data_IF_187490055802
#
_entry.id   IF_187490055802
#
_cell.length_a   1.000
_cell.length_b   1.000
_cell.length_c   1.000
_cell.angle_alpha   90.00
_cell.angle_beta   90.00
_cell.angle_gamma   90.00
#
_symmetry.space_group_name_H-M   'P 1'
#
loop_
_entity.id
_entity.type
_entity.pdbx_description
1 polymer ?
#
# COMPACT_ATOMS: atom_id res chain seq x y z
N UNK A 1 3.57 -12.19 5.57
CA UNK A 1 2.97 -12.50 4.60
C UNK A 1 4.25 -12.28 3.69
N UNK A 2 3.53 -13.73 2.76
CA UNK A 2 4.60 -14.08 1.53
C UNK A 2 4.25 -13.31 0.29
N UNK A 3 4.55 -13.33 -1.06
CA UNK A 3 4.36 -13.16 -2.14
C UNK A 3 4.71 -14.01 -3.17
N UNK A 4 3.82 -14.13 -4.17
CA UNK A 4 4.40 -15.04 -5.53
C UNK A 4 4.36 -14.59 -6.68
N UNK A 5 5.47 -14.91 -7.44
CA UNK A 5 4.84 -14.01 -8.85
C UNK A 5 3.99 -14.93 -9.61
N UNK A 6 2.68 -13.95 -10.64
CA UNK A 6 1.70 -14.73 -11.01
C UNK A 6 2.26 -15.72 -12.46
N UNK A 7 3.50 -15.87 -12.95
CA UNK A 7 3.81 -17.10 -14.00
C UNK A 7 4.77 -18.11 -13.28
N UNK A 8 4.71 -17.75 -12.02
CA UNK A 8 5.78 -18.59 -11.14
C UNK A 8 5.27 -18.59 -9.77
N UNK A 9 3.90 -19.51 -9.14
CA UNK A 9 3.42 -19.48 -7.96
C UNK A 9 4.83 -20.28 -6.96
N UNK A 10 5.94 -21.14 -7.27
CA UNK A 10 6.57 -21.49 -6.49
C UNK A 10 8.07 -20.23 -6.16
N UNK A 11 7.86 -18.96 -6.65
CA UNK A 11 8.80 -17.74 -6.98
C UNK A 11 8.45 -17.03 -5.59
N UNK A 12 9.09 -17.39 -4.59
CA UNK A 12 7.97 -16.95 -3.34
C UNK A 12 9.24 -15.75 -2.73
N UNK A 13 8.52 -14.30 -2.41
CA UNK A 13 9.46 -13.28 -2.00
C UNK A 13 8.61 -12.96 -0.97
N UNK A 14 9.72 -12.18 -0.18
CA UNK A 14 8.97 -11.62 0.96
C UNK A 14 8.60 -10.02 0.69
N UNK A 15 8.07 -9.00 1.32
CA UNK A 15 6.78 -8.21 1.20
C UNK A 15 8.59 -6.47 0.65
N UNK A 16 9.65 -6.88 1.37
CA UNK A 16 10.54 -5.97 1.16
C UNK A 16 11.34 -6.18 -0.89
N UNK A 17 11.48 -7.51 -1.28
CA UNK A 17 11.90 -7.34 -1.95
C UNK A 17 10.76 -7.62 -3.29
N UNK A 18 9.46 -7.90 -3.12
CA UNK A 18 8.47 -7.31 -3.95
C UNK A 18 7.86 -6.47 -4.13
N UNK A 19 8.51 -5.19 -3.51
CA UNK A 19 8.12 -3.58 -3.67
C UNK A 19 9.15 -3.23 -4.55
N UNK A 20 10.73 -3.74 -3.88
CA UNK A 20 12.00 -2.82 -4.47
C UNK A 20 11.85 -3.46 -5.91
N UNK A 21 11.74 -4.54 -6.00
CA UNK A 21 11.76 -5.42 -7.60
C UNK A 21 11.01 -5.21 -8.39
N UNK A 22 9.06 -4.48 -8.20
CA UNK A 22 8.10 -4.13 -8.47
C UNK A 22 7.28 -5.52 -9.57
N UNK A 23 8.62 -6.29 -10.47
CA UNK A 23 8.18 -7.46 -11.44
C UNK A 23 9.18 -8.12 -10.96
N UNK A 24 8.16 -9.51 -10.84
CA UNK A 24 9.61 -10.44 -11.04
C UNK A 24 10.05 -10.83 -12.03
N UNK A 25 11.56 -11.54 -11.34
CA UNK A 25 12.39 -11.88 -12.59
C UNK A 25 12.17 -12.83 -13.95
N UNK A 26 10.91 -13.38 -13.59
CA UNK A 26 10.07 -14.08 -14.43
C UNK A 26 9.18 -13.40 -15.47
N UNK A 27 9.02 -11.67 -14.93
CA UNK A 27 8.08 -10.91 -16.05
C UNK A 27 6.85 -10.96 -14.81
N UNK A 28 6.68 -11.54 -14.38
CA UNK A 28 5.25 -12.34 -13.80
C UNK A 28 5.25 -10.95 -12.53
N UNK A 29 3.90 -10.61 -12.50
CA UNK A 29 3.44 -9.72 -10.88
C UNK A 29 3.53 -10.11 -9.49
N UNK A 30 3.86 -9.85 -8.69
CA UNK A 30 3.68 -10.41 -7.20
C UNK A 30 2.64 -10.07 -6.61
N UNK A 31 2.05 -11.15 -6.24
CA UNK A 31 0.79 -11.54 -5.61
C UNK A 31 0.60 -11.91 -4.09
N UNK A 32 -0.22 -11.25 -3.37
CA UNK A 32 0.15 -12.17 -1.83
C UNK A 32 -0.60 -13.68 -2.00
N UNK A 33 0.14 -14.20 -1.02
CA UNK A 33 0.01 -15.81 -1.09
C UNK A 33 -1.61 -15.84 -0.60
N UNK A 34 -1.78 -15.43 0.39
CA UNK A 34 -3.48 -15.24 1.14
C UNK A 34 -4.21 -13.57 1.08
N UNK A 35 -5.26 -13.73 1.24
CA UNK A 35 -6.22 -12.91 1.16
C UNK A 35 -6.67 -12.72 2.53
N UNK A 36 -6.50 -12.05 3.48
CA UNK A 36 -6.88 -12.09 5.26
C UNK A 36 -8.41 -10.90 4.94
N UNK A 37 -9.75 -11.63 5.39
CA UNK A 37 -10.50 -10.75 5.40
C UNK A 37 -10.63 -9.83 6.86
N UNK A 38 -10.38 -8.80 6.25
CA UNK A 38 -10.19 -7.70 7.34
C UNK A 38 -11.22 -6.57 7.61
N UNK A 39 -12.71 -6.69 6.52
CA UNK A 39 -13.92 -6.47 6.46
C UNK A 39 -14.38 -6.48 8.09
N UNK A 40 -14.23 -7.80 8.67
CA UNK A 40 -15.17 -8.03 10.14
C UNK A 40 -14.01 -6.96 11.61
N UNK A 41 -12.94 -6.89 11.16
CA UNK A 41 -12.01 -6.31 12.15
C UNK A 41 -11.94 -5.37 11.89
N UNK A 42 -12.21 -4.35 10.77
CA UNK A 42 -12.12 -2.66 10.90
C UNK A 42 -12.58 -1.99 11.91
N UNK A 43 -11.61 -1.02 12.65
CA UNK A 43 -12.16 -0.19 13.57
C UNK A 43 -11.89 0.98 12.86
N UNK A 44 -12.09 2.37 13.61
CA UNK A 44 -12.26 3.71 12.85
C UNK A 44 -13.36 3.79 11.58
N UNK A 45 -13.43 5.01 11.52
CA UNK A 45 -14.12 5.53 9.88
C UNK A 45 -13.19 6.81 9.32
N UNK A 46 -11.86 6.89 9.55
CA UNK A 46 -11.26 7.85 8.95
C UNK A 46 -10.04 7.00 7.96
N UNK A 47 -9.79 7.92 7.02
CA UNK A 47 -9.55 7.29 5.91
C UNK A 47 -8.01 6.80 6.44
N UNK A 48 -7.24 7.00 7.67
CA UNK A 48 -6.30 6.83 7.92
C UNK A 48 -6.05 5.06 8.81
N UNK A 49 -7.13 4.99 9.67
CA UNK A 49 -7.91 3.64 10.17
C UNK A 49 -8.13 2.90 9.74
N UNK A 50 -8.84 2.94 8.40
CA UNK A 50 -9.33 2.29 7.27
C UNK A 50 -8.02 1.82 6.88
N UNK A 51 -6.85 2.50 6.33
CA UNK A 51 -5.63 1.83 5.56
C UNK A 51 -4.69 1.17 6.39
N UNK A 52 -4.51 1.52 7.91
CA UNK A 52 -3.58 0.63 8.79
C UNK A 52 -4.48 -0.37 8.68
N UNK A 53 -5.71 -1.30 9.25
CA UNK A 53 -6.57 -2.01 9.05
C UNK A 53 -6.24 -2.79 7.93
N UNK A 54 -6.26 -2.08 6.92
CA UNK A 54 -6.23 -3.41 5.18
C UNK A 54 -4.42 -3.24 4.83
N UNK A 55 -3.48 -2.71 5.43
CA UNK A 55 -2.58 -2.56 4.87
C UNK A 55 -1.56 -3.83 5.90
N UNK A 56 -1.69 -3.93 7.29
CA UNK A 56 -1.01 -4.51 8.68
C UNK A 56 -1.36 -6.18 7.85
N UNK A 57 -2.52 -6.48 7.67
CA UNK A 57 -2.08 -8.04 7.17
C UNK A 57 -0.83 -8.14 5.89
N UNK A 58 -0.58 -7.33 5.19
CA UNK A 58 0.39 -7.63 3.83
C UNK A 58 1.70 -6.90 4.32
N UNK A 59 1.91 -5.85 5.55
CA UNK A 59 3.30 -4.97 5.64
C UNK A 59 3.42 -5.90 7.36
N UNK A 60 2.69 -5.63 7.52
CA UNK A 60 3.14 -6.39 9.17
C UNK A 60 3.75 -7.26 10.12
N UNK A 61 4.43 -7.92 8.93
CA UNK A 61 5.45 -9.06 8.72
C UNK A 61 6.59 -8.50 8.76
N UNK A 62 6.69 -7.28 8.42
CA UNK A 62 8.12 -6.58 7.90
C UNK A 62 8.36 -5.09 8.86
N UNK A 63 7.06 -4.54 9.08
CA UNK A 63 6.98 -3.50 9.56
C UNK A 63 6.08 -3.76 11.08
N UNK A 64 6.72 -2.95 12.39
CA UNK A 64 5.93 -2.99 13.01
C UNK A 64 5.09 -1.79 13.66
N UNK A 65 3.99 -2.03 13.81
CA UNK A 65 2.78 -1.01 13.97
C UNK A 65 3.24 0.64 14.18
N UNK A 66 3.73 1.31 14.67
CA UNK A 66 4.67 2.74 14.62
C UNK A 66 4.75 2.92 13.37
N UNK A 67 5.72 2.37 12.60
CA UNK A 67 6.31 2.27 11.18
C UNK A 67 4.78 2.37 10.42
N UNK A 68 4.15 1.31 10.77
CA UNK A 68 2.61 1.27 9.52
C UNK A 68 1.79 2.49 9.55
N UNK A 69 1.48 3.10 10.81
CA UNK A 69 1.25 4.26 11.13
C UNK A 69 1.64 5.47 10.54
N UNK A 70 3.34 5.27 10.90
CA UNK A 70 3.60 6.38 9.97
C UNK A 70 3.74 6.65 8.07
N UNK A 71 3.83 5.00 7.72
CA UNK A 71 3.72 5.25 6.48
C UNK A 71 2.60 5.70 6.05
N UNK A 72 1.15 5.15 6.33
CA UNK A 72 -0.05 5.60 6.26
C UNK A 72 -0.20 7.13 6.31
N UNK A 73 -0.16 7.68 7.19
CA UNK A 73 0.19 8.80 7.47
C UNK A 73 1.13 9.79 6.35
N UNK A 74 2.11 10.04 6.43
CA UNK A 74 2.83 9.98 5.13
C UNK A 74 2.55 9.75 3.94
N UNK A 75 1.93 8.35 3.69
CA UNK A 75 1.00 8.52 2.23
C UNK A 75 -0.18 8.88 1.69
N UNK A 76 -1.02 9.26 3.01
CA UNK A 76 -2.28 9.52 2.67
C UNK A 76 -2.94 11.15 3.27
N UNK A 77 -1.86 11.80 3.09
CA UNK A 77 -1.86 13.10 3.82
C UNK A 77 -2.72 14.31 2.98
N UNK A 78 -3.39 13.58 2.05
CA UNK A 78 -4.23 14.72 1.47
C UNK A 78 -6.06 13.76 1.79
N UNK A 79 -6.94 14.68 1.22
CA UNK A 79 -8.24 14.11 1.55
C UNK A 79 -8.96 13.27 0.69
N UNK A 80 -10.39 12.45 1.15
CA UNK A 80 -11.09 11.60 0.31
C UNK A 80 -12.25 12.27 0.37
N UNK A 81 -12.59 13.05 0.02
CA UNK A 81 -14.18 13.47 -0.12
C UNK A 81 -15.05 12.81 -0.61
N UNK A 82 -16.10 12.04 0.08
CA UNK A 82 -17.50 11.82 -0.46
C UNK A 82 -18.33 12.63 -0.83
N UNK A 83 -19.14 12.97 -1.87
CA UNK A 83 -19.99 14.38 -2.25
C UNK A 83 -21.03 13.19 -3.09
N UNK A 84 -21.86 13.58 -2.41
CA UNK A 84 -23.10 13.07 -2.67
C UNK A 84 -23.86 13.73 -3.95
N UNK A 85 -24.33 13.35 -5.01
CA UNK A 85 -24.82 14.07 -5.98
C UNK A 85 -26.37 14.28 -5.98
N UNK A 86 -26.95 13.14 -5.28
CA UNK A 86 -28.08 12.70 -5.02
C UNK A 86 -28.07 12.03 -3.85
N UNK A 87 -29.50 11.50 -3.57
CA UNK A 87 -29.96 10.48 -2.19
C UNK A 87 -29.57 9.21 -2.68
N UNK A 88 -28.98 8.69 -3.81
CA UNK A 88 -28.44 7.31 -4.68
C UNK A 88 -27.35 7.03 -4.79
N UNK A 89 -26.47 8.25 -5.09
CA UNK A 89 -25.34 8.35 -6.20
C UNK A 89 -23.85 9.39 -5.23
N UNK A 90 -23.13 8.49 -5.06
CA UNK A 90 -22.00 9.69 -4.42
C UNK A 90 -20.71 9.26 -5.40
N UNK A 91 -19.89 9.95 -5.21
CA UNK A 91 -18.50 10.70 -5.84
C UNK A 91 -17.54 10.11 -4.81
N UNK A 92 -16.26 9.38 -4.94
CA UNK A 92 -15.46 9.42 -4.33
C UNK A 92 -14.43 10.54 -4.84
N UNK A 93 -14.28 11.12 -4.16
CA UNK A 93 -12.84 12.47 -4.95
C UNK A 93 -11.26 12.10 -4.98
N UNK A 94 -10.64 11.19 -5.85
CA UNK A 94 -9.63 10.44 -5.58
C UNK A 94 -8.33 11.61 -6.14
N UNK A 95 -8.83 12.66 -6.56
CA UNK A 95 -7.72 13.20 -7.29
C UNK A 95 -7.28 14.90 -6.30
N UNK A 96 -7.22 14.57 -4.72
CA UNK A 96 -7.00 15.41 -4.01
C UNK A 96 -5.42 15.66 -3.40
N UNK A 97 -4.67 14.54 -4.46
CA UNK A 97 -3.32 14.08 -4.22
C UNK A 97 -2.68 15.16 -4.52
N UNK A 98 -1.26 15.29 -4.33
CA UNK A 98 0.52 16.35 -5.06
C UNK A 98 0.14 15.91 -6.38
N UNK A 99 -0.39 15.56 -7.20
CA UNK A 99 -0.61 14.95 -8.70
C UNK A 99 -2.00 15.44 -9.72
N UNK A 100 -2.91 15.60 -8.77
CA UNK A 100 -4.04 15.76 -8.90
C UNK A 100 -4.48 14.75 -9.53
N UNK A 101 -4.32 13.19 -9.94
CA UNK A 101 -4.41 11.99 -10.56
C UNK A 101 -4.81 10.90 -8.92
N UNK A 102 -5.61 9.75 -9.48
CA UNK A 102 -5.78 9.01 -8.22
C UNK A 102 -4.45 8.11 -7.65
N UNK A 103 -3.54 8.08 -9.00
CA UNK A 103 -2.05 7.39 -8.55
C UNK A 103 -1.07 7.62 -7.54
N UNK A 104 -2.12 8.94 -6.87
CA UNK A 104 -0.94 9.37 -5.87
C UNK A 104 -1.05 8.57 -4.97
N UNK A 105 -2.18 7.54 -4.50
CA UNK A 105 -2.57 6.84 -3.29
C UNK A 105 -1.50 5.56 -3.62
N UNK A 106 -1.33 5.05 -4.69
CA UNK A 106 -0.24 3.80 -5.24
C UNK A 106 1.35 4.80 -4.95
N UNK A 107 1.16 5.57 -5.50
CA UNK A 107 2.87 5.77 -5.75
C UNK A 107 3.24 6.81 -4.35
N UNK A 108 2.77 7.51 -3.53
CA UNK A 108 2.82 8.23 -1.89
C UNK A 108 3.18 6.54 -1.21
N UNK A 109 2.54 5.59 -1.13
CA UNK A 109 2.82 4.75 -0.83
C UNK A 109 3.80 3.29 -1.24
N UNK A 110 3.89 3.59 -2.20
CA UNK A 110 5.03 2.75 -2.88
C UNK A 110 6.39 3.89 -2.17
N UNK A 111 6.56 4.87 -2.50
CA UNK A 111 7.48 5.65 -2.00
C UNK A 111 8.20 5.91 -0.71
N UNK A 112 7.06 5.93 0.24
CA UNK A 112 7.11 5.88 1.73
C UNK A 112 7.69 4.76 2.45
N UNK A 113 7.27 3.62 1.30
CA UNK A 113 7.66 2.20 2.11
C UNK A 113 8.62 1.77 1.86
N UNK A 114 9.39 1.91 0.41
CA UNK A 114 10.09 1.44 -0.25
C UNK A 114 11.27 2.67 0.46
N UNK A 115 10.92 3.74 1.07
CA UNK A 115 12.22 4.69 1.92
C UNK A 115 12.55 3.93 3.02
N UNK A 116 11.25 3.49 3.18
CA UNK A 116 11.82 2.45 4.77
C UNK A 116 12.48 1.81 4.67
N UNK A 117 12.16 0.77 3.75
CA UNK A 117 13.08 -0.56 3.34
C UNK A 117 14.72 0.17 3.15
N UNK A 118 15.03 1.07 2.25
CA UNK A 118 16.30 1.39 1.96
C UNK A 118 17.01 1.58 3.16
N UNK A 119 16.11 2.27 4.12
CA UNK A 119 16.57 2.81 5.35
C UNK A 119 17.55 2.21 6.27
N UNK A 120 16.29 0.96 6.12
CA UNK A 120 16.95 -0.23 7.08
C UNK A 120 18.10 -1.07 6.26
N UNK A 121 18.09 -1.13 4.78
CA UNK A 121 19.26 -1.53 4.32
C UNK A 121 20.36 -1.39 4.18
N UNK A 122 20.62 0.06 4.52
CA UNK A 122 21.51 1.27 4.22
C UNK A 122 21.67 1.23 2.65
N UNK A 123 20.81 1.20 1.92
CA UNK A 123 20.78 1.56 0.34
C UNK A 123 20.11 2.63 -0.02
N UNK A 124 20.30 3.16 -1.37
CA UNK A 124 19.65 4.38 -2.19
C UNK A 124 19.05 3.87 -3.51
N UNK A 125 18.13 4.20 -3.53
CA UNK A 125 17.94 4.22 -5.06
C UNK A 125 17.57 5.51 -5.66
N UNK A 126 17.59 5.62 -7.06
CA UNK A 126 16.97 6.66 -7.63
C UNK A 126 15.95 5.89 -8.92
N UNK A 127 14.71 6.87 -9.04
CA UNK A 127 13.39 6.48 -9.70
C UNK A 127 14.14 7.46 -10.63
N UNK A 128 14.07 7.34 -12.24
CA UNK A 128 13.75 7.82 -12.92
C UNK A 128 12.32 8.13 -13.58
#
# INVERSE_FOLDING_TARGET
>A
MQFYSTRNSNHIVNIDEAILNGIANDGGLYMPSTFTNVYAELEGDDLHSVAENMLTPFIGGYFNTAEIKAIVRDSFAFDVPLVQLNEQLYIAELFHGPTLAFKDFGGMFMANTMSKILQRQGRKLTIL
#
